data_IF_102420888205
#
_entry.id   IF_102420888205
#
_cell.length_a   1.000
_cell.length_b   1.000
_cell.length_c   1.000
_cell.angle_alpha   90.00
_cell.angle_beta   90.00
_cell.angle_gamma   90.00
#
_symmetry.space_group_name_H-M   'P 1'
#
loop_
_entity.id
_entity.type
_entity.pdbx_description
1 polymer ?
#
# COMPACT_ATOMS: atom_id res chain seq x y z
N UNK A 1 -3.78 5.41 -47.31
CA UNK A 1 -3.71 6.22 -46.09
C UNK A 1 -4.49 5.42 -44.92
N UNK A 2 -3.24 4.42 -43.89
CA UNK A 2 -3.58 4.19 -42.32
C UNK A 2 -2.17 4.22 -42.12
N UNK A 3 -2.18 4.95 -41.05
CA UNK A 3 -1.04 5.18 -40.03
C UNK A 3 -1.34 3.96 -39.34
N UNK A 4 -0.36 2.72 -39.65
CA UNK A 4 -0.14 1.67 -38.82
C UNK A 4 0.15 2.60 -37.33
N UNK A 5 -0.43 2.63 -35.97
CA UNK A 5 -0.37 2.79 -34.71
C UNK A 5 0.56 1.79 -34.30
N UNK A 6 2.17 2.44 -34.17
CA UNK A 6 2.94 1.71 -33.36
C UNK A 6 2.07 1.31 -32.20
N UNK A 7 1.91 -0.06 -31.36
CA UNK A 7 1.44 0.26 -30.37
C UNK A 7 2.58 -0.28 -29.07
N UNK A 8 2.54 0.38 -27.79
CA UNK A 8 3.71 0.40 -26.88
C UNK A 8 3.59 -0.92 -25.91
N UNK A 9 4.59 -2.02 -26.45
CA UNK A 9 4.68 -3.16 -25.71
C UNK A 9 4.14 -2.97 -24.06
N UNK A 10 3.33 -4.21 -24.09
CA UNK A 10 2.56 -4.29 -23.15
C UNK A 10 1.45 -3.61 -22.62
N UNK A 11 0.80 -3.00 -23.41
CA UNK A 11 -0.11 -1.84 -23.36
C UNK A 11 -1.44 -3.11 -22.56
N UNK A 12 -1.61 -4.48 -22.83
CA UNK A 12 -2.36 -4.99 -22.54
C UNK A 12 -2.16 -6.07 -21.23
N UNK A 13 -1.44 -6.24 -21.42
CA UNK A 13 -0.64 -7.99 -20.33
C UNK A 13 0.49 -6.51 -19.22
N UNK A 14 0.60 -5.02 -18.98
CA UNK A 14 1.30 -4.15 -18.32
C UNK A 14 2.67 -5.19 -17.91
N UNK A 15 3.14 -5.09 -16.63
CA UNK A 15 3.80 -5.96 -15.85
C UNK A 15 4.00 -7.13 -15.61
N UNK A 16 3.01 -8.12 -15.91
CA UNK A 16 2.74 -9.33 -16.42
C UNK A 16 3.01 -9.91 -17.59
N UNK A 17 3.55 -9.18 -18.40
CA UNK A 17 4.26 -9.41 -19.96
C UNK A 17 5.39 -10.34 -19.22
N UNK A 18 5.72 -10.10 -17.84
CA UNK A 18 6.94 -10.92 -17.51
C UNK A 18 7.11 -12.58 -17.51
N UNK A 19 5.73 -13.10 -17.70
CA UNK A 19 4.95 -13.73 -17.39
C UNK A 19 4.74 -15.12 -18.76
N UNK A 20 4.88 -14.54 -19.76
CA UNK A 20 4.64 -14.82 -20.96
C UNK A 20 3.01 -15.47 -21.34
N UNK A 21 3.43 -16.80 -21.66
CA UNK A 21 1.80 -17.62 -21.58
C UNK A 21 1.52 -18.28 -20.53
N UNK A 22 2.23 -18.38 -19.62
CA UNK A 22 1.72 -19.02 -18.24
C UNK A 22 0.70 -18.30 -17.42
N UNK A 23 -0.06 -19.17 -16.68
CA UNK A 23 -0.78 -18.58 -15.32
C UNK A 23 -2.27 -18.36 -15.91
N UNK A 24 -2.31 -17.99 -17.44
CA UNK A 24 -3.88 -17.88 -17.82
C UNK A 24 -4.03 -16.24 -17.69
N UNK A 25 -4.94 -15.67 -18.37
CA UNK A 25 -5.51 -14.26 -18.31
C UNK A 25 -5.64 -13.56 -17.39
N UNK A 26 -6.90 -14.36 -16.26
CA UNK A 26 -7.51 -13.81 -15.02
C UNK A 26 -6.42 -13.44 -14.01
N UNK A 27 -5.60 -14.45 -13.57
CA UNK A 27 -4.39 -14.22 -12.54
C UNK A 27 -3.34 -13.27 -13.15
N UNK A 28 -2.85 -13.62 -14.45
CA UNK A 28 -2.47 -12.15 -14.92
C UNK A 28 -2.88 -10.98 -14.62
N UNK A 29 -3.63 -10.52 -15.02
CA UNK A 29 -4.71 -9.21 -15.13
C UNK A 29 -4.82 -9.08 -13.66
N UNK A 30 -5.20 -9.80 -12.81
CA UNK A 30 -4.76 -9.44 -11.48
C UNK A 30 -3.62 -9.21 -10.57
N UNK A 31 -2.64 -9.68 -10.83
CA UNK A 31 -1.23 -9.81 -11.00
C UNK A 31 -0.53 -8.13 -11.25
N UNK A 32 -1.34 -7.29 -12.47
CA UNK A 32 -0.49 -6.79 -12.99
C UNK A 32 -1.40 -6.15 -12.35
N UNK A 33 -2.19 -5.66 -11.52
CA UNK A 33 -2.98 -4.43 -11.29
C UNK A 33 -2.94 -4.35 -9.61
N UNK A 34 -2.43 -5.53 -9.10
CA UNK A 34 -1.76 -5.45 -7.67
C UNK A 34 -0.28 -4.53 -7.80
N UNK A 35 0.57 -5.52 -8.96
CA UNK A 35 1.89 -4.79 -8.76
C UNK A 35 1.76 -3.33 -9.06
N UNK A 36 0.99 -2.55 -9.78
CA UNK A 36 0.81 -1.26 -10.46
C UNK A 36 0.93 -0.61 -9.04
N UNK A 37 -0.50 -0.84 -8.15
CA UNK A 37 -0.51 -0.12 -6.97
C UNK A 37 0.90 -0.40 -6.21
N UNK A 38 1.49 -1.63 -6.18
CA UNK A 38 2.72 -1.40 -5.02
C UNK A 38 3.88 -0.82 -5.64
N UNK A 39 4.01 -0.57 -6.87
CA UNK A 39 5.37 0.28 -7.58
C UNK A 39 4.73 1.75 -7.39
N UNK A 40 3.63 1.80 -7.28
CA UNK A 40 3.14 3.18 -7.43
C UNK A 40 4.13 4.25 -6.52
N UNK A 41 4.15 5.57 -6.81
CA UNK A 41 4.93 6.32 -5.17
C UNK A 41 3.63 6.51 -4.88
N UNK A 42 3.54 6.77 -3.32
CA UNK A 42 2.56 7.77 -2.51
C UNK A 42 3.12 8.59 -1.59
N UNK A 43 1.94 9.36 -1.14
CA UNK A 43 2.13 10.88 -0.31
C UNK A 43 2.60 10.46 0.75
N UNK A 44 3.81 10.84 1.37
CA UNK A 44 4.42 10.72 3.04
C UNK A 44 3.77 11.44 3.72
N UNK A 45 3.33 10.42 5.30
CA UNK A 45 2.70 11.10 5.95
C UNK A 45 3.53 12.49 6.70
N UNK A 46 4.72 12.26 6.49
CA UNK A 46 5.62 13.36 7.33
C UNK A 46 5.90 14.27 6.36
N UNK A 47 6.11 14.79 5.55
CA UNK A 47 6.99 14.92 4.64
C UNK A 47 5.93 15.67 3.05
N UNK A 48 4.63 15.15 3.12
CA UNK A 48 3.46 14.97 2.14
C UNK A 48 3.79 14.87 0.47
N UNK A 49 5.70 14.75 0.21
CA UNK A 49 5.89 14.86 -1.13
C UNK A 49 5.75 13.07 -1.18
N UNK A 50 5.50 13.32 -2.87
CA UNK A 50 5.00 11.66 -3.03
C UNK A 50 6.39 10.77 -3.39
N UNK A 51 6.88 10.27 -2.41
CA UNK A 51 8.18 9.77 -2.57
C UNK A 51 8.95 8.31 -1.86
N UNK A 52 7.07 8.12 -1.60
CA UNK A 52 7.17 6.72 -0.66
C UNK A 52 7.30 5.63 -1.08
N UNK A 53 7.90 4.60 -1.04
CA UNK A 53 8.46 3.31 -1.96
C UNK A 53 8.52 2.42 -0.82
N UNK A 54 8.18 1.03 -1.51
CA UNK A 54 8.01 -0.37 -0.66
C UNK A 54 9.27 -0.67 -0.30
N UNK A 55 9.64 -1.17 0.43
CA UNK A 55 11.26 -2.11 0.67
C UNK A 55 11.06 -3.49 0.76
N UNK A 56 9.66 -3.83 1.85
CA UNK A 56 9.76 -5.25 2.14
C UNK A 56 7.87 -5.54 2.12
N UNK A 57 7.88 -6.39 3.13
CA UNK A 57 6.59 -6.97 2.96
C UNK A 57 5.84 -5.89 4.36
N UNK A 58 4.92 -5.06 4.34
CA UNK A 58 4.17 -3.80 5.07
C UNK A 58 5.68 -2.74 5.44
N UNK A 59 6.57 -2.59 4.81
CA UNK A 59 7.07 -1.65 4.90
C UNK A 59 7.67 -0.99 4.08
N UNK A 60 7.48 0.37 4.41
CA UNK A 60 7.42 1.44 3.18
C UNK A 60 8.62 2.48 3.91
N UNK A 61 9.15 3.29 2.96
CA UNK A 61 10.38 4.16 3.28
C UNK A 61 9.99 5.63 2.34
N UNK A 62 9.82 6.55 2.66
CA UNK A 62 10.20 7.64 2.29
C UNK A 62 11.43 8.14 2.11
N UNK A 63 11.84 7.80 0.50
CA UNK A 63 12.96 8.42 0.10
C UNK A 63 14.13 10.06 0.14
N UNK A 64 12.78 10.63 0.11
CA UNK A 64 13.10 12.03 0.86
C UNK A 64 13.21 12.50 2.24
N UNK A 65 12.77 12.14 2.94
CA UNK A 65 12.57 12.29 4.32
C UNK A 65 13.18 10.77 5.26
N UNK A 66 13.70 9.73 4.64
CA UNK A 66 14.33 9.11 5.64
C UNK A 66 12.30 7.80 6.27
N UNK A 67 11.71 8.87 6.45
CA UNK A 67 10.86 8.03 6.86
C UNK A 67 10.77 6.87 6.75
N UNK A 68 10.58 5.87 7.96
CA UNK A 68 10.05 4.43 7.70
C UNK A 68 8.63 3.90 8.27
N UNK A 69 7.77 3.46 7.81
CA UNK A 69 6.69 3.13 8.37
C UNK A 69 6.02 2.02 7.73
N UNK A 70 4.82 1.52 8.82
CA UNK A 70 4.26 0.09 8.58
C UNK A 70 3.46 0.39 8.19
N UNK A 71 2.66 -0.54 7.13
CA UNK A 71 1.31 -0.56 6.14
C UNK A 71 0.90 -1.74 5.83
N UNK A 72 0.19 -1.85 4.78
CA UNK A 72 -0.11 -2.79 4.33
C UNK A 72 0.93 -3.40 3.14
N UNK A 73 0.63 -4.34 2.64
CA UNK A 73 1.48 -5.44 2.34
C UNK A 73 2.15 -4.89 0.54
N UNK A 74 0.78 -4.21 -0.36
CA UNK A 74 0.28 -4.22 -1.82
C UNK A 74 0.42 -2.26 -1.59
N UNK A 75 -0.03 -2.10 -0.32
CA UNK A 75 -1.21 -0.56 -0.47
C UNK A 75 -0.28 0.44 0.41
N UNK A 76 0.25 1.57 1.11
CA UNK A 76 0.74 1.81 2.32
C UNK A 76 -0.54 1.70 3.48
N UNK A 77 -1.99 2.61 2.95
CA UNK A 77 -3.01 2.50 3.87
C UNK A 77 -4.01 1.71 3.45
N UNK A 78 -4.81 0.86 4.25
CA UNK A 78 -4.99 -0.35 3.55
C UNK A 78 -6.89 0.17 4.07
N UNK A 79 -7.87 -0.22 3.36
CA UNK A 79 -9.07 0.40 3.51
C UNK A 79 -9.91 -0.19 5.35
N UNK A 80 -9.25 -1.03 5.57
CA UNK A 80 -9.34 -1.68 6.86
C UNK A 80 -9.01 -0.95 8.09
N UNK A 81 -7.25 -1.20 7.66
CA UNK A 81 -6.93 0.02 8.72
C UNK A 81 -6.89 1.50 8.91
N UNK A 82 -7.56 2.18 7.91
CA UNK A 82 -8.75 3.54 7.88
C UNK A 82 -9.62 3.48 8.64
N UNK A 83 -9.98 2.01 8.49
CA UNK A 83 -11.78 1.81 9.38
C UNK A 83 -11.13 1.67 10.96
N UNK A 84 -10.71 0.44 11.12
CA UNK A 84 -9.75 0.61 12.37
C UNK A 84 -9.44 2.10 12.89
N UNK A 85 -8.78 2.80 12.52
CA UNK A 85 -8.00 4.28 13.15
C UNK A 85 -9.27 5.16 13.12
N UNK A 86 -10.52 5.26 11.94
CA UNK A 86 -11.60 5.90 12.72
C UNK A 86 -12.39 5.54 13.63
N UNK A 87 -12.57 4.27 14.02
CA UNK A 87 -13.08 3.86 15.28
C UNK A 87 -12.65 4.24 16.48
N UNK A 88 -10.75 3.75 16.33
CA UNK A 88 -10.26 4.10 17.56
C UNK A 88 -10.38 5.78 17.93
N UNK A 89 -10.14 6.54 16.64
CA UNK A 89 -9.97 8.10 17.20
C UNK A 89 -12.05 8.18 17.89
N UNK A 90 -12.72 7.96 17.08
CA UNK A 90 -13.74 7.92 17.69
C UNK A 90 -13.92 7.50 19.48
N UNK A 91 -13.76 6.63 19.20
CA UNK A 91 -13.67 6.06 20.84
C UNK A 91 -13.03 7.04 22.02
N UNK A 92 -11.60 7.18 21.43
CA UNK A 92 -10.98 8.62 22.17
C UNK A 92 -11.48 9.65 22.13
N UNK A 93 -12.26 10.06 21.57
CA UNK A 93 -13.11 11.69 20.84
C UNK A 93 -14.47 11.64 22.32
N UNK A 94 -14.59 9.98 22.59
CA UNK A 94 -15.85 9.93 23.60
C UNK A 94 -15.54 9.85 25.14
N UNK A 95 -14.26 10.24 25.20
CA UNK A 95 -13.81 9.91 26.26
C UNK A 95 -13.87 8.74 27.25
N UNK A 96 -13.89 7.49 27.01
CA UNK A 96 -13.74 6.21 27.45
C UNK A 96 -12.06 6.10 27.61
N UNK A 97 -11.52 6.32 29.29
CA UNK A 97 -10.39 6.28 29.48
C UNK A 97 -10.13 4.93 29.84
N UNK A 98 -9.07 4.79 29.42
CA UNK A 98 -8.48 3.22 30.22
C UNK A 98 -7.47 3.53 30.77
N UNK A 99 -7.94 3.16 31.93
CA UNK A 99 -7.61 3.13 33.10
C UNK A 99 -7.06 1.68 33.42
N UNK A 100 -6.43 1.86 32.91
CA UNK A 100 -4.77 0.63 32.53
C UNK A 100 -3.83 1.07 33.31
N UNK A 101 -3.71 1.38 34.71
CA UNK A 101 -2.91 1.62 35.65
C UNK A 101 -1.85 -0.10 35.80
N UNK A 102 -0.75 0.13 35.85
CA UNK A 102 0.44 -1.15 35.92
C UNK A 102 -0.40 -2.19 37.28
N UNK A 103 -0.77 -3.20 36.65
CA UNK A 103 -1.11 -4.28 37.18
C UNK A 103 -0.11 -4.70 38.28
N UNK A 104 0.32 -4.26 39.21
CA UNK A 104 1.16 -4.42 40.72
C UNK A 104 1.00 -5.90 40.93
N UNK A 105 1.24 -6.83 40.53
CA UNK A 105 1.60 -7.70 41.00
C UNK A 105 3.06 -7.98 42.42
N UNK A 106 1.70 -8.23 43.37
CA UNK A 106 1.96 -8.20 45.19
C UNK A 106 2.16 -10.04 45.26
N UNK A 107 3.71 -10.20 45.58
CA UNK A 107 4.42 -11.91 45.87
C UNK A 107 3.44 -12.64 46.45
#
# INVERSE_FOLDING_TARGET
MTSKQKRKKGRKTKSAGRFGVRYGRKIRKAVAEMEEKTRATYKCPKCEKKSVTRIGTGIWKCSTCGFTFTGGTYVPKTPMGVTAQRAIKRIEERGVGTEMGPMEVKE
#
